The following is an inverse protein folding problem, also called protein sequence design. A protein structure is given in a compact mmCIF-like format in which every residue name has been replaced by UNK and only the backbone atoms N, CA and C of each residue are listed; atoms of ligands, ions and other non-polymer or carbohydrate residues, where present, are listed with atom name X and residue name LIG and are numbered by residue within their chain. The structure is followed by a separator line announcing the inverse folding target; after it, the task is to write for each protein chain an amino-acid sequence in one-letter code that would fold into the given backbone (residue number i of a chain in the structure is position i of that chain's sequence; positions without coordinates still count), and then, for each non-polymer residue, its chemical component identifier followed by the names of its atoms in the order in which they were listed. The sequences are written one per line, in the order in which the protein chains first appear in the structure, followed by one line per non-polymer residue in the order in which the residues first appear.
data_IF_202334566505
#
_entry.id   IF_202334566505
#
_cell.length_a   1.000
_cell.length_b   1.000
_cell.length_c   1.000
_cell.angle_alpha   90.00
_cell.angle_beta   90.00
_cell.angle_gamma   90.00
#
_symmetry.space_group_name_H-M   'P 1'
#
loop_
_entity.id
_entity.type
_entity.pdbx_description
1 polymer ?
#
# COMPACT_ATOMS: atom_id res chain seq x y z
N UNK A 1 23.22 -4.95 5.80
CA UNK A 1 23.42 -4.41 4.71
C UNK A 1 22.12 -4.68 4.58
N UNK A 2 21.33 -3.03 4.05
CA UNK A 2 19.87 -3.35 3.59
C UNK A 2 19.79 -3.82 2.45
N UNK A 3 19.27 -4.64 2.18
CA UNK A 3 18.53 -5.42 0.88
C UNK A 3 18.23 -4.13 0.11
N UNK A 4 18.63 -3.81 -1.47
CA UNK A 4 18.21 -2.89 -2.62
C UNK A 4 16.52 -3.11 -2.63
N UNK A 5 15.81 -1.69 -2.58
CA UNK A 5 14.44 -1.85 -3.36
C UNK A 5 14.20 -2.64 -4.22
N UNK A 6 13.10 -3.06 -4.30
CA UNK A 6 12.76 -3.69 -5.17
C UNK A 6 11.37 -3.42 -5.84
N UNK A 7 10.68 -2.38 -5.17
CA UNK A 7 9.64 -1.49 -5.53
C UNK A 7 9.67 -0.55 -5.26
N UNK A 8 9.07 1.01 -6.40
CA UNK A 8 8.88 1.85 -5.91
C UNK A 8 7.88 1.88 -5.09
N UNK A 9 7.99 2.99 -4.25
CA UNK A 9 6.37 3.43 -3.47
C UNK A 9 5.90 4.22 -3.98
N UNK A 10 4.75 4.57 -4.29
CA UNK A 10 3.76 5.36 -4.41
C UNK A 10 2.42 5.83 -3.14
N UNK A 11 2.49 7.10 -2.84
CA UNK A 11 0.83 7.38 -1.96
C UNK A 11 0.46 7.77 -2.40
N UNK A 12 -1.18 7.69 -2.42
CA UNK A 12 -2.26 8.66 -2.87
C UNK A 12 -2.21 9.56 -1.28
N UNK A 13 -2.65 10.52 -2.12
CA UNK A 13 -3.10 11.94 -0.59
C UNK A 13 -4.35 11.23 0.28
N UNK A 14 -4.78 10.37 0.41
CA UNK A 14 -5.66 9.92 1.47
C UNK A 14 -4.98 8.89 2.39
N UNK A 15 -3.95 7.75 1.84
CA UNK A 15 -3.12 7.04 2.58
C UNK A 15 -2.39 8.15 3.16
N UNK A 16 -1.46 8.93 2.73
CA UNK A 16 -0.51 9.71 3.39
C UNK A 16 -1.28 10.66 4.30
N UNK A 17 -2.56 11.28 4.42
CA UNK A 17 -3.51 12.01 5.28
C UNK A 17 -3.48 11.16 6.29
N UNK A 18 -3.93 9.49 6.44
CA UNK A 18 -4.21 8.77 7.54
C UNK A 18 -2.96 8.51 7.87
N UNK A 19 -1.79 7.88 7.03
CA UNK A 19 -0.66 7.89 7.69
C UNK A 19 -0.20 8.91 8.36
N UNK A 20 0.08 9.86 8.29
CA UNK A 20 0.19 11.44 8.93
C UNK A 20 -0.86 11.35 10.57
N UNK A 21 -1.86 11.09 10.49
CA UNK A 21 -2.81 10.87 10.97
C UNK A 21 -2.46 9.90 12.35
N UNK A 22 -2.18 8.71 11.90
CA UNK A 22 -1.64 7.62 13.26
C UNK A 22 0.01 7.96 13.61
N UNK A 23 0.80 8.68 12.99
CA UNK A 23 1.81 9.29 13.20
C UNK A 23 2.05 9.91 14.40
N UNK A 24 1.12 10.98 13.99
CA UNK A 24 0.93 12.07 15.00
C UNK A 24 0.21 11.40 16.08
N UNK A 25 -0.81 10.84 16.41
CA UNK A 25 -1.76 9.87 17.26
C UNK A 25 -0.58 8.63 18.14
N UNK A 26 0.30 8.64 17.68
CA UNK A 26 1.41 7.79 18.12
C UNK A 26 2.33 8.74 18.64
N UNK A 27 2.68 9.54 18.08
CA UNK A 27 4.27 10.81 19.02
C UNK A 27 3.14 11.42 20.02
N UNK A 28 1.62 11.41 20.17
CA UNK A 28 1.12 12.10 21.33
C UNK A 28 0.82 10.70 22.46
N UNK A 29 1.15 9.55 22.14
CA UNK A 29 1.39 8.60 23.08
C UNK A 29 0.02 8.00 23.02
N UNK A 30 -0.59 7.61 22.42
CA UNK A 30 -1.56 6.99 22.07
C UNK A 30 -1.21 5.37 21.67
N UNK A 31 -1.55 4.27 22.35
CA UNK A 31 -1.13 3.15 22.53
C UNK A 31 -1.28 2.36 21.39
N UNK A 32 -2.89 2.58 20.81
CA UNK A 32 -3.04 2.10 20.04
C UNK A 32 -2.21 2.42 18.76
N UNK A 33 -2.20 3.57 18.36
CA UNK A 33 -1.82 4.52 17.26
C UNK A 33 -0.27 4.14 17.45
N UNK A 34 0.27 3.88 18.01
CA UNK A 34 1.85 3.30 18.28
C UNK A 34 2.17 1.78 17.60
N UNK A 35 1.58 1.12 18.28
CA UNK A 35 1.19 -0.39 17.57
C UNK A 35 0.51 -0.55 16.03
N UNK A 36 0.25 0.14 15.58
CA UNK A 36 -0.83 0.37 14.04
C UNK A 36 0.57 1.20 13.16
N UNK A 37 1.40 2.09 14.08
CA UNK A 37 2.59 2.62 13.06
C UNK A 37 3.78 1.88 12.98
N UNK A 38 4.19 1.13 14.30
CA UNK A 38 4.66 0.04 14.54
C UNK A 38 4.85 -1.10 12.95
N UNK A 39 3.56 -1.12 13.18
CA UNK A 39 3.16 -2.68 11.85
C UNK A 39 3.27 -1.62 10.58
N UNK A 40 2.85 -0.28 10.58
CA UNK A 40 2.69 0.07 9.42
C UNK A 40 3.84 0.22 8.53
N UNK A 41 4.98 0.75 9.36
CA UNK A 41 6.28 0.90 9.02
C UNK A 41 6.94 0.05 8.39
N UNK A 42 6.96 -1.30 9.19
CA UNK A 42 7.16 -3.08 8.99
C UNK A 42 6.74 -3.12 7.48
N UNK A 43 5.44 -2.91 7.22
CA UNK A 43 4.77 -3.16 6.43
C UNK A 43 4.59 -2.72 5.41
N UNK A 44 5.43 -1.45 5.07
CA UNK A 44 5.26 -0.27 4.25
C UNK A 44 7.11 -1.26 3.64
N UNK A 45 8.08 -1.54 4.25
CA UNK A 45 9.79 -1.41 4.54
C UNK A 45 9.36 -3.20 3.32
N UNK A 46 8.36 -3.96 4.00
CA UNK A 46 8.37 -5.31 3.09
C UNK A 46 7.51 -5.32 1.85
N UNK A 47 6.85 -4.23 1.97
CA UNK A 47 6.43 -3.58 0.17
C UNK A 47 7.27 -3.17 -0.37
N UNK A 48 8.16 -2.17 -0.31
CA UNK A 48 9.52 -1.49 -0.78
C UNK A 48 10.49 -2.69 -1.13
N UNK A 49 10.33 -3.63 -0.33
CA UNK A 49 11.39 -5.02 -0.26
C UNK A 49 11.00 -6.24 -1.41
N UNK A 50 9.89 -6.32 -1.12
CA UNK A 50 9.07 -7.15 -2.10
C UNK A 50 8.73 -8.42 -1.08
N UNK A 51 8.90 -8.12 0.17
CA UNK A 51 8.72 -9.37 0.70
C UNK A 51 7.46 -10.06 1.39
N UNK A 52 6.31 -8.85 0.98
CA UNK A 52 4.76 -8.80 1.49
C UNK A 52 4.64 -8.70 0.04
N UNK A 53 3.27 -9.25 -0.44
CA UNK A 53 3.10 -9.73 -1.84
C UNK A 53 1.43 -9.50 -1.24
N UNK A 54 0.77 -9.36 -0.43
CA UNK A 54 -0.67 -9.03 -0.05
C UNK A 54 -0.72 -10.30 0.36
N UNK A 55 -2.57 -10.29 1.68
CA UNK A 55 -2.79 -11.47 1.56
C UNK A 55 -4.17 -11.96 0.90
N UNK A 56 -5.06 -11.27 0.22
CA UNK A 56 -5.37 -11.89 -1.04
C UNK A 56 -5.89 -10.41 -1.69
N UNK A 57 -6.13 -10.39 -3.27
CA UNK A 57 -7.09 -9.66 -4.14
C UNK A 57 -8.12 -9.37 -3.60
N UNK A 58 -8.45 -7.80 -4.19
CA UNK A 58 -9.80 -7.44 -3.71
C UNK A 58 -10.52 -7.84 -5.31
N UNK A 59 -11.76 -7.39 -5.31
CA UNK A 59 -12.77 -8.21 -6.30
C UNK A 59 -13.37 -6.98 -6.52
N UNK A 60 -14.54 -7.52 -8.09
CA UNK A 60 -15.89 -6.61 -8.30
C UNK A 60 -17.03 -7.45 -7.63
N UNK A 61 -17.16 -5.59 -6.67
CA UNK A 61 -18.29 -5.84 -6.28
C UNK A 61 -19.46 -4.71 -6.65
N UNK A 62 -19.28 -4.09 -7.35
CA UNK A 62 -20.14 -3.08 -8.47
C UNK A 62 -21.68 -2.98 -8.33
N UNK A 63 -21.80 -4.75 -8.32
CA UNK A 63 -23.74 -4.94 -8.41
C UNK A 63 -23.88 -4.60 -7.17
N UNK A 64 -23.49 -4.51 -6.11
CA UNK A 64 -23.79 -4.20 -4.16
C UNK A 64 -22.73 -2.93 -4.06
N UNK A 65 -23.35 -2.05 -5.33
CA UNK A 65 -22.18 -0.67 -5.10
C UNK A 65 -21.22 -0.95 -4.34
N UNK A 66 -20.51 -1.78 -4.12
CA UNK A 66 -18.98 -1.42 -3.33
C UNK A 66 -17.70 -1.73 -4.78
N UNK A 67 -18.04 -1.43 -5.74
CA UNK A 67 -17.42 -0.96 -6.66
C UNK A 67 -16.23 -2.00 -7.21
N UNK A 68 -15.39 -1.99 -8.07
CA UNK A 68 -14.56 -2.54 -8.77
C UNK A 68 -12.95 -2.20 -8.71
N UNK A 69 -12.44 -2.85 -7.78
CA UNK A 69 -11.07 -2.66 -6.64
C UNK A 69 -10.13 -4.21 -7.55
N UNK A 70 -10.85 -5.08 -8.69
CA UNK A 70 -10.11 -6.00 -8.90
C UNK A 70 -8.12 -6.17 -9.20
N UNK A 71 -7.94 -4.55 -9.31
CA UNK A 71 -6.63 -4.49 -9.52
C UNK A 71 -6.00 -3.96 -7.86
N UNK A 72 -6.84 -4.16 -7.26
CA UNK A 72 -6.38 -3.87 -5.94
C UNK A 72 -5.82 -4.97 -4.76
N UNK A 73 -5.01 -4.72 -4.27
CA UNK A 73 -4.44 -6.01 -3.10
C UNK A 73 -4.77 -5.58 -1.76
N UNK A 74 -5.38 -6.37 -0.79
CA UNK A 74 -4.74 -6.14 0.73
C UNK A 74 -3.86 -6.87 1.62
N UNK A 75 -3.30 -6.14 1.89
CA UNK A 75 -2.42 -6.37 3.20
C UNK A 75 -3.24 -6.35 4.39
N UNK A 76 -3.15 -7.53 5.65
CA UNK A 76 -3.98 -7.27 6.60
C UNK A 76 -2.70 -7.34 8.04
N UNK A 77 -3.01 -6.89 8.65
CA UNK A 77 -2.29 -7.06 10.12
C UNK A 77 -3.04 -6.88 11.76
N UNK A 78 -2.50 -7.48 12.58
CA UNK A 78 -3.56 -7.51 14.29
C UNK A 78 -2.66 -6.28 14.83
N UNK A 79 -3.30 -5.23 15.65
CA UNK A 79 -2.49 -4.44 16.25
C UNK A 79 -2.62 -5.37 17.89
N UNK A 80 -3.05 -6.74 18.54
CA UNK A 80 -3.38 -7.26 19.24
C UNK A 80 -3.00 -8.65 18.82
N UNK A 81 -2.11 -9.24 19.59
CA UNK A 81 -1.51 -10.44 18.98
C UNK A 81 -2.11 -11.72 19.46
N UNK A 82 -3.09 -11.52 20.15
CA UNK A 82 -4.33 -12.27 20.39
C UNK A 82 -5.23 -12.39 19.12
N UNK A 83 -5.59 -11.78 18.38
CA UNK A 83 -6.23 -11.29 17.21
C UNK A 83 -6.22 -12.87 16.36
N UNK A 84 -7.23 -13.36 16.06
CA UNK A 84 -6.97 -14.28 14.70
C UNK A 84 -7.09 -14.44 13.78
N UNK A 85 -7.46 -12.72 13.48
CA UNK A 85 -7.73 -12.29 11.85
C UNK A 85 -6.71 -10.51 12.33
N UNK A 86 -6.49 -10.06 11.44
CA UNK A 86 -6.10 -8.46 10.96
C UNK A 86 -7.58 -8.05 11.22
N UNK A 87 -7.41 -6.48 12.67
CA UNK A 87 -8.19 -5.47 12.74
C UNK A 87 -8.02 -4.23 11.50
N UNK A 88 -6.40 -4.64 11.21
CA UNK A 88 -6.29 -3.39 10.40
C UNK A 88 -5.87 -3.65 8.72
N UNK A 89 -6.04 -3.00 7.90
CA UNK A 89 -6.09 -2.91 6.53
C UNK A 89 -5.15 -1.57 5.62
N UNK A 90 -4.32 -2.59 4.61
CA UNK A 90 -3.73 -1.64 3.86
C UNK A 90 -4.20 -2.15 2.89
N UNK A 91 -4.98 -1.23 1.62
CA UNK A 91 -5.25 -1.38 0.10
C UNK A 91 -4.30 -0.96 -0.73
N UNK A 92 -3.77 -1.27 -1.66
CA UNK A 92 -2.48 -0.84 -2.47
C UNK A 92 -2.55 -1.34 -3.83
N UNK A 93 -1.88 -0.72 -5.01
CA UNK A 93 -2.37 -1.37 -6.32
C UNK A 93 -0.66 -2.17 -7.35
N UNK A 94 -0.32 -2.83 -7.56
CA UNK A 94 1.02 -2.96 -7.93
C UNK A 94 0.45 -2.56 -9.98
N UNK A 95 1.32 -1.87 -9.72
CA UNK A 95 2.09 -1.34 -11.37
C UNK A 95 3.20 -1.68 -11.87
N UNK A 96 3.34 -1.56 -13.25
CA UNK A 96 4.67 -1.92 -14.43
C UNK A 96 5.35 -0.83 -13.94
N UNK A 97 6.87 -0.80 -14.13
CA UNK A 97 7.84 0.35 -13.78
C UNK A 97 7.10 1.27 -14.79
N UNK A 98 7.42 2.47 -14.52
CA UNK A 98 7.24 3.74 -14.77
C UNK A 98 8.03 4.52 -16.13
N UNK A 99 9.01 3.68 -16.00
CA UNK A 99 10.57 3.76 -17.41
C UNK A 99 10.96 2.35 -17.18
N UNK A 100 11.67 2.78 -18.77
CA UNK A 100 12.31 1.27 -19.14
C UNK A 100 13.28 1.34 -17.98
N UNK A 101 13.71 -0.16 -17.36
CA UNK A 101 14.52 -0.84 -16.77
C UNK A 101 14.58 0.25 -15.60
N UNK A 102 13.46 1.12 -14.86
CA UNK A 102 12.87 0.82 -13.71
C UNK A 102 12.16 -0.09 -12.79
N UNK A 103 11.96 0.22 -11.44
CA UNK A 103 11.23 -0.89 -10.33
C UNK A 103 9.73 -0.53 -10.59
N UNK A 104 9.29 -1.80 -10.72
CA UNK A 104 7.84 -2.14 -10.65
C UNK A 104 7.25 -0.80 -9.51
N UNK A 105 6.09 -0.49 -9.32
CA UNK A 105 5.77 0.56 -8.09
C UNK A 105 4.70 -0.15 -7.82
N UNK A 106 4.42 -0.14 -6.13
CA UNK A 106 3.25 -0.27 -5.68
C UNK A 106 2.67 1.05 -4.89
N UNK A 107 1.53 1.27 -5.03
CA UNK A 107 0.44 2.61 -4.99
C UNK A 107 -0.67 2.00 -3.75
N UNK A 108 0.22 2.95 -2.46
CA UNK A 108 -0.40 2.59 -1.43
C UNK A 108 -1.86 3.52 -1.21
N UNK A 109 -2.70 2.73 -1.25
CA UNK A 109 -4.14 3.82 -1.79
C UNK A 109 -4.93 3.61 -0.68
N UNK A 110 -5.16 3.35 0.40
CA UNK A 110 -5.76 3.83 2.09
C UNK A 110 -5.33 2.61 3.12
N UNK A 111 -5.34 3.32 4.17
CA UNK A 111 -5.42 2.37 5.40
C UNK A 111 -6.45 2.64 6.44
N UNK A 112 -6.56 1.32 7.29
CA UNK A 112 -7.76 1.72 8.63
C UNK A 112 -8.23 0.43 8.65
N UNK A 113 -8.61 0.29 9.89
CA UNK A 113 -9.29 -0.67 10.89
C UNK A 113 -10.42 -1.12 9.50
N UNK A 114 -10.80 -2.39 9.87
CA UNK A 114 -11.40 -3.50 8.97
C UNK A 114 -12.87 -3.29 9.35
N UNK A 115 -13.29 -2.45 10.25
CA UNK A 115 -14.64 -2.33 10.54
C UNK A 115 -14.88 -0.86 10.51
N UNK A 116 -14.00 -0.06 10.24
CA UNK A 116 -13.93 1.47 10.29
C UNK A 116 -15.65 2.19 9.65
N UNK A 117 -15.89 3.20 9.92
CA UNK A 117 -17.16 3.74 9.02
C UNK A 117 -16.77 5.39 9.18
N UNK A 118 -16.93 5.41 7.36
CA UNK A 118 -17.54 4.80 6.74
C UNK A 118 -16.98 4.01 6.45
N UNK A 119 -17.95 2.64 5.31
CA UNK A 119 -17.26 1.63 5.13
C UNK A 119 -15.88 1.35 4.07
N UNK A 120 -14.82 0.57 4.58
CA UNK A 120 -13.40 0.66 4.06
C UNK A 120 -13.20 0.85 2.72
N UNK A 121 -14.00 -0.08 2.07
CA UNK A 121 -14.14 0.32 0.59
C UNK A 121 -14.66 1.31 -0.17
N UNK A 122 -15.94 1.95 0.58
CA UNK A 122 -15.76 3.08 0.12
C UNK A 122 -14.80 3.76 -0.15
N UNK A 123 -14.22 4.09 1.19
CA UNK A 123 -12.75 4.63 1.17
C UNK A 123 -11.77 4.52 0.91
N UNK A 124 -11.87 3.17 0.34
CA UNK A 124 -10.95 3.07 -0.83
C UNK A 124 -10.73 3.40 -2.27
N UNK A 125 -12.86 3.26 -2.73
CA UNK A 125 -13.25 4.01 -3.80
C UNK A 125 -12.88 5.25 -3.75
N UNK A 126 -13.24 5.98 -3.08
CA UNK A 126 -13.15 7.38 -3.05
C UNK A 126 -11.91 7.65 -3.58
N UNK A 127 -10.09 7.17 -2.61
CA UNK A 127 -9.28 7.49 -2.63
C UNK A 127 -8.84 6.92 -4.17
N UNK A 128 -9.32 6.12 -4.87
CA UNK A 128 -8.82 5.72 -6.52
C UNK A 128 -10.15 6.48 -7.09
N UNK A 129 -10.90 7.55 -6.95
CA UNK A 129 -11.82 8.17 -7.79
C UNK A 129 -13.13 7.51 -8.41
N UNK A 130 -12.81 6.36 -7.90
CA UNK A 130 -14.27 5.17 -8.52
C UNK A 130 -15.72 5.56 -8.53
N UNK A 131 -16.28 5.46 -8.94
CA UNK A 131 -18.14 5.12 -8.83
C UNK A 131 -18.38 3.69 -8.22
N UNK A 132 -19.29 3.86 -7.09
CA UNK A 132 -19.01 2.23 -6.32
C UNK A 132 -20.19 1.76 -6.96
N UNK A 133 -20.81 1.92 -8.46
CA UNK A 133 -21.72 1.17 -9.07
C UNK A 133 -21.08 1.21 -10.24
N UNK A 134 -20.35 1.80 -10.42
CA UNK A 134 -19.51 1.13 -12.28
C UNK A 134 -18.14 0.17 -12.12
N UNK A 135 -18.34 -0.66 -12.84
CA UNK A 135 -17.34 -1.64 -13.19
C UNK A 135 -16.78 -0.72 -14.29
N UNK A 136 -15.24 -1.35 -14.42
CA UNK A 136 -14.02 -0.68 -14.78
C UNK A 136 -13.97 -1.71 -15.97
N UNK A 137 -14.01 -1.43 -16.90
CA UNK A 137 -13.73 -2.03 -18.56
C UNK A 137 -11.84 -2.73 -18.24
N UNK A 138 -11.14 -1.91 -18.46
CA UNK A 138 -9.99 -1.74 -17.78
C UNK A 138 -9.52 -2.74 -16.81
N UNK A 139 -10.13 -3.43 -15.72
CA UNK A 139 -10.14 -4.06 -14.59
C UNK A 139 -10.68 -5.59 -15.22
N UNK A 140 -11.29 -5.79 -16.32
CA UNK A 140 -11.46 -7.03 -16.96
C UNK A 140 -10.82 -7.95 -17.16
N UNK A 141 -9.15 -7.61 -17.02
CA UNK A 141 -8.08 -8.31 -16.94
C UNK A 141 -7.77 -9.20 -15.82
N UNK A 142 -8.23 -8.52 -15.11
CA UNK A 142 -7.38 -9.55 -13.84
C UNK A 142 -8.63 -10.50 -13.54
N UNK A 143 -9.82 -10.26 -14.01
CA UNK A 143 -10.70 -11.46 -14.10
C UNK A 143 -11.20 -11.22 -12.86
N UNK A 144 -12.29 -12.09 -12.19
CA UNK A 144 -13.02 -12.51 -10.52
C UNK A 144 -11.75 -13.66 -9.87
N UNK A 145 -11.20 -13.12 -8.91
CA UNK A 145 -10.10 -13.90 -8.37
C UNK A 145 -10.71 -15.76 -7.72
N UNK A 146 -9.79 -16.27 -8.38
CA UNK A 146 -9.91 -17.86 -8.33
C UNK A 146 -10.41 -18.21 -6.91
N UNK A 147 -10.03 -17.55 -5.49
CA UNK A 147 -10.40 -17.46 -4.21
C UNK A 147 -11.65 -17.65 -3.74
N UNK A 148 -12.44 -17.06 -4.50
CA UNK A 148 -13.87 -16.65 -4.38
C UNK A 148 -14.55 -17.80 -4.36
N UNK A 149 -14.26 -18.82 -4.98
CA UNK A 149 -14.67 -20.38 -5.01
C UNK A 149 -14.13 -21.43 -3.99
N UNK A 150 -12.64 -20.94 -3.83
CA UNK A 150 -11.79 -21.82 -2.88
C UNK A 150 -11.08 -21.38 -1.75
N UNK A 151 -11.63 -20.74 -0.47
CA UNK A 151 -11.22 -20.20 0.48
C UNK A 151 -9.88 -20.72 1.27
N UNK A 152 -9.27 -21.27 0.57
CA UNK A 152 -7.68 -21.90 1.17
C UNK A 152 -6.62 -20.92 1.19
N UNK A 153 -5.72 -21.24 1.65
CA UNK A 153 -4.57 -20.35 1.88
C UNK A 153 -3.48 -20.49 0.27
N UNK A 154 -3.49 -21.86 -0.29
CA UNK A 154 -3.13 -21.66 -1.51
C UNK A 154 -3.66 -21.45 -2.13
N UNK A 155 -4.97 -21.12 -2.57
CA UNK A 155 -5.60 -20.68 -3.93
C UNK A 155 -5.61 -19.14 -3.97
N UNK A 156 -5.61 -18.30 -2.41
CA UNK A 156 -5.38 -16.87 -2.52
C UNK A 156 -4.21 -16.31 -2.82
N UNK A 157 -2.98 -17.33 -2.37
CA UNK A 157 -1.74 -16.98 -3.08
C UNK A 157 -1.23 -16.93 -4.92
N UNK A 158 -2.22 -18.00 -4.87
CA UNK A 158 -1.88 -18.55 -6.39
C UNK A 158 -3.16 -17.37 -7.08
N UNK A 159 -4.10 -16.51 -6.54
CA UNK A 159 -4.66 -15.63 -7.11
C UNK A 159 -3.77 -14.26 -6.79
N UNK A 160 -3.30 -14.27 -5.54
CA UNK A 160 -2.48 -12.90 -5.91
C UNK A 160 -1.71 -12.82 -7.01
N UNK A 161 -0.42 -13.94 -7.40
CA UNK A 161 0.65 -14.13 -7.91
C UNK A 161 -0.26 -13.73 -9.41
N UNK A 162 -1.13 -14.14 -9.81
CA UNK A 162 -1.95 -13.72 -10.95
C UNK A 162 -2.44 -12.56 -11.01
N UNK A 163 -2.77 -11.94 -10.10
CA UNK A 163 -2.74 -10.75 -10.30
C UNK A 163 -1.79 -9.80 -10.43
N UNK A 164 -0.82 -10.15 -9.88
CA UNK A 164 0.67 -9.21 -9.66
C UNK A 164 1.17 -9.15 -10.86
N UNK A 165 0.84 -10.92 -11.27
CA UNK A 165 1.64 -10.74 -12.92
C UNK A 165 0.59 -10.00 -14.09
N UNK A 166 -0.47 -9.75 -13.81
CA UNK A 166 -1.12 -9.47 -14.97
C UNK A 166 -1.18 -8.01 -14.76
N UNK A 167 -0.74 -7.50 -13.27
CA UNK A 167 -0.41 -5.97 -13.11
C UNK A 167 0.82 -5.19 -14.03
N UNK A 168 1.78 -6.38 -13.76
CA UNK A 168 3.13 -6.03 -14.45
C UNK A 168 3.04 -5.96 -15.92
N UNK A 169 1.97 -7.35 -16.34
CA UNK A 169 2.20 -7.42 -17.75
C UNK A 169 1.23 -6.19 -18.71
N UNK A 170 0.69 -5.10 -17.42
CA UNK A 170 0.19 -4.75 -18.67
C UNK A 170 0.52 -2.98 -18.65
N UNK A 171 0.58 -2.65 -19.99
CA UNK A 171 1.12 -1.65 -20.31
C UNK A 171 0.02 0.13 -19.84
N UNK A 172 0.46 1.03 -19.64
CA UNK A 172 -0.49 2.37 -19.63
C UNK A 172 -0.78 2.14 -17.86
N UNK A 173 -0.72 1.05 -17.19
CA UNK A 173 -1.02 1.37 -15.39
C UNK A 173 -0.01 2.79 -14.81
N UNK A 174 -0.34 4.18 -14.85
CA UNK A 174 0.27 4.67 -13.92
C UNK A 174 -0.30 4.89 -12.49
N UNK A 175 0.53 5.41 -11.57
CA UNK A 175 -0.14 6.01 -10.03
C UNK A 175 -0.96 7.11 -10.45
N UNK A 176 -1.91 7.28 -9.89
CA UNK A 176 -2.96 8.50 -10.03
C UNK A 176 -2.49 9.71 -9.81
N UNK A 177 -2.82 10.67 -10.78
CA UNK A 177 -1.57 11.95 -10.52
C UNK A 177 -1.47 12.46 -9.51
N UNK A 178 -2.45 12.37 -8.32
CA UNK A 178 -2.33 13.18 -6.86
C UNK A 178 -1.47 11.99 -6.56
N UNK A 179 -0.85 10.83 -6.71
CA UNK A 179 0.13 10.18 -5.65
C UNK A 179 1.40 10.77 -6.31
N UNK A 180 2.35 10.29 -4.72
CA UNK A 180 3.53 10.68 -4.80
C UNK A 180 4.41 9.91 -4.64
N UNK A 181 5.81 9.72 -4.90
CA UNK A 181 6.61 8.57 -4.69
C UNK A 181 6.35 8.81 -3.28
N UNK A 182 7.05 7.98 -2.22
CA UNK A 182 7.27 7.69 -0.66
C UNK A 182 8.42 8.58 -0.18
N UNK A 183 9.50 8.49 -0.57
CA UNK A 183 10.86 9.69 -1.01
C UNK A 183 10.20 11.31 -0.59
N UNK A 184 9.41 11.56 -1.24
CA UNK A 184 9.02 13.31 -1.41
C UNK A 184 8.08 13.19 -0.05
N UNK A 185 7.83 11.95 0.51
CA UNK A 185 7.20 12.92 2.12
C UNK A 185 8.18 12.69 2.92
N UNK A 186 8.34 13.66 3.92
CA UNK A 186 8.92 13.28 5.31
C UNK A 186 8.38 12.58 6.50
N UNK A 187 7.62 11.32 6.39
CA UNK A 187 7.06 10.37 7.27
C UNK A 187 8.82 9.53 7.88
N UNK A 188 8.99 10.15 9.29
CA UNK A 188 9.90 9.79 9.76
C UNK A 188 11.35 9.90 9.62
N UNK A 189 11.24 11.13 9.38
CA UNK A 189 12.95 11.63 8.84
C UNK A 189 14.24 10.32 9.13
N UNK A 190 14.00 9.49 7.82
CA UNK A 190 15.41 8.71 7.57
C UNK A 190 16.94 9.69 7.63
N UNK A 191 17.15 9.36 8.99
CA UNK A 191 18.56 10.11 9.03
C UNK A 191 19.64 9.60 8.28
N UNK A 192 20.10 9.81 6.64
CA UNK A 192 20.79 9.72 5.89
C UNK A 192 20.66 11.40 4.74
N UNK A 193 21.14 12.15 4.91
CA UNK A 193 21.75 12.66 4.52
C UNK A 193 22.41 14.32 5.35
N UNK A 194 23.40 13.65 6.53
CA UNK A 194 24.23 15.13 6.64
C UNK A 194 24.82 15.29 5.53
N UNK A 195 24.88 16.79 5.15
CA UNK A 195 25.26 17.05 3.90
C UNK A 195 26.98 17.48 4.48
N UNK A 196 27.95 16.26 4.55
CA UNK A 196 29.65 16.74 4.53
C UNK A 196 30.20 17.95 4.20
N UNK A 197 29.75 18.39 4.90
CA UNK A 197 30.35 20.35 4.64
C UNK A 197 31.43 20.14 5.51
N UNK A 198 32.92 19.45 4.88
CA UNK A 198 34.04 19.43 5.65
C UNK A 198 34.62 20.94 5.36
N UNK A 199 34.49 21.75 6.52
CA UNK A 199 35.56 23.10 6.64
C UNK A 199 36.51 22.20 7.14
N UNK A 200 38.00 22.91 6.54
CA UNK A 200 39.18 22.28 7.50
C UNK A 200 39.66 23.77 8.54
N UNK A 201 39.62 23.19 9.83
CA UNK A 201 39.95 24.07 11.26
C UNK A 201 41.20 24.36 10.42
N UNK A 202 41.68 25.47 9.99
CA UNK A 202 43.11 26.06 9.56
C UNK A 202 43.07 27.09 11.10
N UNK A 203 43.89 26.04 12.01
CA UNK A 203 44.76 26.40 13.19
C UNK A 203 45.99 27.16 12.70
N UNK A 204 45.51 28.54 12.68
CA UNK A 204 47.21 28.87 12.56
C UNK A 204 47.20 29.70 14.57
N UNK A 205 48.76 29.40 14.86
CA UNK A 205 49.43 29.56 15.54
C UNK A 205 49.40 31.31 16.34
#
# INVERSE_FOLDING_TARGET
MADEPRHELYLTPEFAARFNAIEQAALNGDETAIRVYEHLVELIDNLEDGTENGHHPLTDKSWRAEGDLRDGTASEFATDPTLKRGDYRIVWRQLPPQREGGLPVRELVHVGHRRETPDFYLQTLSALERDPIVPLEENEVFGSPSYVAQKGLPSRSAALQTQLSVALARAGMTPLTRSRPLAEHQFGARESDAPESGRPLTRDL
#
